data_IF_164798299551
#
_entry.id   IF_164798299551
#
_cell.length_a   1.000
_cell.length_b   1.000
_cell.length_c   1.000
_cell.angle_alpha   90.00
_cell.angle_beta   90.00
_cell.angle_gamma   90.00
#
_symmetry.space_group_name_H-M   'P 1'
#
loop_
_entity.id
_entity.type
_entity.pdbx_description
1 polymer ?
#
# COMPACT_ATOMS: atom_id res chain seq x y z
N UNK A 1 -49.87 -49.63 41.31
CA UNK A 1 -48.23 -49.09 40.79
C UNK A 1 -47.98 -48.94 39.58
N UNK A 2 -48.90 -48.49 39.10
CA UNK A 2 -48.85 -48.26 37.21
C UNK A 2 -48.78 -46.73 37.25
N UNK A 3 -49.40 -45.58 38.04
CA UNK A 3 -49.58 -44.21 37.69
C UNK A 3 -48.28 -43.31 37.78
N UNK A 4 -47.03 -43.55 39.11
CA UNK A 4 -46.03 -43.03 39.30
C UNK A 4 -45.41 -43.22 37.62
N UNK A 5 -45.27 -43.48 36.93
CA UNK A 5 -44.32 -43.56 35.85
C UNK A 5 -44.80 -42.55 34.91
N UNK A 6 -45.66 -42.55 34.72
CA UNK A 6 -46.39 -41.43 33.87
C UNK A 6 -46.12 -40.27 34.02
N UNK A 7 -45.61 -39.35 35.83
CA UNK A 7 -45.76 -38.44 36.37
C UNK A 7 -44.46 -37.98 35.81
N UNK A 8 -43.58 -39.06 36.33
CA UNK A 8 -41.70 -38.70 35.97
C UNK A 8 -41.63 -38.25 34.78
N UNK A 9 -41.74 -39.01 33.84
CA UNK A 9 -41.73 -38.74 32.17
C UNK A 9 -42.27 -36.97 31.68
N UNK A 10 -43.27 -36.55 32.16
CA UNK A 10 -43.73 -35.79 31.91
C UNK A 10 -42.80 -34.16 32.48
N UNK A 11 -42.79 -34.54 33.76
CA UNK A 11 -41.68 -34.13 34.27
C UNK A 11 -40.08 -33.53 33.88
N UNK A 12 -39.68 -34.52 33.20
CA UNK A 12 -38.71 -34.89 32.31
C UNK A 12 -38.46 -33.98 31.03
N UNK A 13 -39.73 -33.98 30.18
CA UNK A 13 -39.63 -33.33 28.90
C UNK A 13 -40.34 -31.92 29.59
N UNK A 14 -40.74 -31.45 30.05
CA UNK A 14 -41.04 -29.50 30.66
C UNK A 14 -39.59 -29.35 30.94
N UNK A 15 -39.00 -30.07 31.61
CA UNK A 15 -37.85 -29.34 31.99
C UNK A 15 -36.89 -29.75 30.96
N UNK A 16 -36.54 -30.51 29.83
CA UNK A 16 -36.04 -30.85 28.19
C UNK A 16 -36.33 -29.19 27.98
N UNK A 17 -37.67 -29.26 27.49
CA UNK A 17 -38.34 -28.11 26.77
C UNK A 17 -37.57 -26.79 27.69
N UNK A 18 -37.96 -26.16 28.81
CA UNK A 18 -37.84 -25.00 29.34
C UNK A 18 -36.10 -24.92 29.23
N UNK A 19 -35.37 -26.24 29.84
CA UNK A 19 -33.87 -26.02 29.25
C UNK A 19 -33.31 -25.46 27.47
N UNK A 20 -33.92 -26.39 27.20
CA UNK A 20 -33.75 -26.06 25.88
C UNK A 20 -34.30 -24.27 25.01
N UNK A 21 -35.56 -24.11 25.83
CA UNK A 21 -36.24 -23.02 25.32
C UNK A 21 -35.08 -21.66 25.83
N UNK A 22 -34.54 -21.98 27.19
CA UNK A 22 -33.99 -20.71 27.81
C UNK A 22 -32.33 -20.62 27.09
N UNK A 23 -31.89 -22.00 26.69
CA UNK A 23 -30.83 -22.15 25.75
C UNK A 23 -30.85 -21.40 24.28
N UNK A 24 -32.37 -21.27 24.16
CA UNK A 24 -32.19 -20.44 21.95
C UNK A 24 -32.31 -18.86 22.99
N UNK A 25 -32.99 -18.80 23.81
CA UNK A 25 -33.04 -17.42 23.94
C UNK A 25 -32.23 -16.85 24.49
N UNK A 26 -30.78 -17.35 25.62
CA UNK A 26 -29.62 -17.16 25.60
C UNK A 26 -29.05 -16.71 24.24
N UNK A 27 -28.79 -17.87 23.31
CA UNK A 27 -28.34 -17.48 21.82
C UNK A 27 -28.87 -16.39 21.06
N UNK A 28 -30.34 -15.87 21.14
CA UNK A 28 -30.24 -14.93 20.56
C UNK A 28 -29.51 -13.54 21.13
N UNK A 29 -29.29 -13.31 22.46
CA UNK A 29 -28.93 -12.13 23.04
C UNK A 29 -27.74 -12.20 22.51
N UNK A 30 -26.77 -13.08 22.39
CA UNK A 30 -25.24 -13.06 21.92
C UNK A 30 -25.25 -13.01 20.10
N UNK A 31 -26.10 -12.65 19.25
CA UNK A 31 -26.35 -12.36 17.74
C UNK A 31 -26.73 -10.66 17.73
N UNK A 32 -26.37 -10.11 18.63
CA UNK A 32 -26.24 -8.46 18.13
C UNK A 32 -24.72 -8.26 17.97
N UNK A 33 -24.67 -7.44 17.29
CA UNK A 33 -23.25 -7.01 16.74
C UNK A 33 -22.63 -5.86 18.42
N UNK A 34 -21.30 -6.37 18.47
CA UNK A 34 -20.66 -5.43 19.50
C UNK A 34 -20.33 -4.28 19.26
N UNK A 35 -20.22 -3.78 18.18
CA UNK A 35 -20.03 -1.81 18.18
C UNK A 35 -20.80 -1.22 18.95
N UNK A 36 -19.91 -0.29 20.13
CA UNK A 36 -20.53 0.78 20.83
C UNK A 36 -20.41 2.13 19.56
N UNK A 37 -21.58 2.65 19.61
CA UNK A 37 -21.56 4.00 18.29
C UNK A 37 -20.96 5.11 19.12
N UNK A 38 -21.80 5.00 20.33
CA UNK A 38 -21.36 6.06 21.69
C UNK A 38 -21.74 5.47 23.04
N UNK A 39 -21.46 6.47 23.89
CA UNK A 39 -21.85 6.10 25.23
C UNK A 39 -23.51 5.21 25.40
N UNK A 40 -23.70 4.28 25.57
CA UNK A 40 -25.06 3.46 25.98
C UNK A 40 -25.97 3.39 24.35
N UNK A 41 -25.56 3.58 23.25
CA UNK A 41 -25.62 3.62 21.71
C UNK A 41 -24.97 2.17 21.26
N UNK A 42 -26.12 0.87 21.36
CA UNK A 42 -25.02 -0.45 20.62
C UNK A 42 -26.25 -0.04 18.84
N UNK A 43 -25.09 -0.65 18.00
CA UNK A 43 -25.45 -1.59 17.30
C UNK A 43 -26.94 -1.90 17.56
N UNK A 44 -27.97 -2.50 16.88
CA UNK A 44 -29.35 -2.71 16.69
C UNK A 44 -28.95 -4.51 15.68
N UNK A 45 -28.13 -4.42 14.48
CA UNK A 45 -28.33 -5.04 13.57
C UNK A 45 -27.43 -6.11 14.22
N UNK A 46 -27.99 -7.59 13.98
CA UNK A 46 -27.69 -8.56 13.64
C UNK A 46 -26.02 -9.04 13.42
N UNK A 47 -25.17 -9.71 14.21
CA UNK A 47 -24.12 -10.27 13.67
C UNK A 47 -24.12 -11.35 12.67
N UNK A 48 -23.04 -11.17 11.97
CA UNK A 48 -22.60 -12.31 10.99
C UNK A 48 -22.61 -13.54 11.58
N UNK A 49 -22.71 -14.93 10.71
CA UNK A 49 -22.17 -16.23 11.63
C UNK A 49 -20.67 -16.01 11.63
N UNK A 50 -20.34 -16.68 12.79
CA UNK A 50 -18.97 -16.46 12.99
C UNK A 50 -18.46 -15.29 12.90
N UNK A 51 -18.89 -14.10 13.15
CA UNK A 51 -18.31 -12.96 13.89
C UNK A 51 -18.30 -12.26 14.82
N UNK A 52 -18.73 -11.22 15.05
CA UNK A 52 -18.60 -10.62 16.50
C UNK A 52 -19.52 -9.23 16.37
N UNK A 53 -19.07 -8.89 14.67
CA UNK A 53 -19.52 -7.84 14.45
C UNK A 53 -20.86 -7.91 13.36
N UNK A 54 -21.27 -6.95 12.60
CA UNK A 54 -22.51 -7.37 11.73
C UNK A 54 -21.60 -7.11 9.80
N UNK A 55 -22.14 -7.38 8.76
CA UNK A 55 -21.56 -7.20 7.70
C UNK A 55 -21.25 -5.47 7.74
N UNK A 56 -21.79 -4.33 8.11
CA UNK A 56 -21.49 -2.51 8.36
C UNK A 56 -20.24 -3.01 9.11
N UNK A 57 -20.06 -3.15 10.06
CA UNK A 57 -19.13 -2.99 11.33
C UNK A 57 -17.96 -4.57 11.04
N UNK A 58 -18.19 -5.17 10.36
CA UNK A 58 -16.52 -6.34 10.11
C UNK A 58 -15.99 -5.83 9.08
N UNK A 59 -14.54 -5.79 9.12
CA UNK A 59 -13.63 -5.87 8.33
C UNK A 59 -14.11 -6.59 6.68
N UNK A 60 -13.50 -5.98 5.53
CA UNK A 60 -14.18 -6.66 4.51
C UNK A 60 -12.80 -7.48 3.94
N UNK A 61 -11.97 -7.36 4.77
CA UNK A 61 -10.59 -8.56 4.76
C UNK A 61 -11.34 -9.49 4.84
N UNK A 62 -11.08 -10.52 4.19
CA UNK A 62 -11.45 -11.99 4.50
C UNK A 62 -10.65 -12.72 5.61
N UNK A 63 -11.24 -13.68 6.55
CA UNK A 63 -10.65 -13.87 7.65
C UNK A 63 -10.40 -12.78 9.07
N UNK A 64 -10.43 -11.15 8.54
CA UNK A 64 -9.97 -10.62 9.24
C UNK A 64 -11.36 -10.53 10.64
N UNK A 65 -10.75 -10.75 11.95
CA UNK A 65 -12.50 -11.03 12.96
C UNK A 65 -12.22 -10.05 13.54
N UNK A 66 -11.50 -8.45 13.02
CA UNK A 66 -11.79 -7.05 13.93
C UNK A 66 -12.76 -5.86 13.03
N UNK A 67 -13.48 -5.25 14.02
CA UNK A 67 -14.17 -3.96 13.92
C UNK A 67 -13.55 -2.95 12.25
N UNK A 68 -14.55 -3.00 11.45
CA UNK A 68 -14.40 -1.71 10.49
C UNK A 68 -14.60 -0.75 11.22
N UNK A 69 -13.73 0.10 10.93
CA UNK A 69 -13.50 1.40 11.15
C UNK A 69 -15.16 2.95 11.15
N UNK A 70 -14.95 3.73 11.42
CA UNK A 70 -16.36 4.38 11.82
C UNK A 70 -16.29 5.18 10.41
N UNK A 71 -17.37 4.77 9.26
CA UNK A 71 -17.14 4.94 7.94
C UNK A 71 -16.04 4.67 6.84
N UNK A 72 -15.75 3.46 7.32
CA UNK A 72 -14.90 2.85 6.43
C UNK A 72 -15.31 1.49 6.49
N UNK A 73 -15.14 0.48 5.48
CA UNK A 73 -15.27 -1.03 5.59
C UNK A 73 -14.05 -1.96 5.92
N UNK A 74 -12.63 -1.08 6.64
CA UNK A 74 -11.66 -1.62 7.16
C UNK A 74 -11.22 -1.58 8.36
N UNK A 75 -10.82 -2.32 8.87
CA UNK A 75 -10.34 -2.33 10.08
C UNK A 75 -9.49 -1.21 10.11
N UNK A 76 -8.54 -1.15 11.75
CA UNK A 76 -7.37 0.11 11.68
C UNK A 76 -6.64 -0.80 10.75
N UNK A 77 -6.07 -1.65 10.90
CA UNK A 77 -4.99 -2.70 10.43
C UNK A 77 -4.76 -2.61 8.77
N UNK A 78 -5.91 -3.28 8.38
CA UNK A 78 -6.20 -2.72 6.82
C UNK A 78 -6.32 -1.57 6.57
N UNK A 79 -6.38 -0.03 7.42
CA UNK A 79 -6.50 1.08 6.79
C UNK A 79 -5.41 1.57 6.66
N UNK A 80 -5.15 2.40 5.12
CA UNK A 80 -3.65 3.60 5.09
C UNK A 80 -3.35 4.90 6.04
N UNK A 81 -2.50 4.29 6.38
CA UNK A 81 -2.02 5.60 7.77
C UNK A 81 -1.93 7.32 7.38
N UNK A 82 -2.37 6.92 5.60
CA UNK A 82 -1.93 8.27 4.77
C UNK A 82 -3.30 9.19 5.23
N UNK A 83 -3.15 10.29 4.86
CA UNK A 83 -4.08 11.89 5.54
C UNK A 83 -5.02 11.39 4.51
N UNK A 84 -6.18 10.97 5.32
CA UNK A 84 -8.02 10.58 5.07
C UNK A 84 -8.13 9.80 3.58
N UNK A 85 -6.71 8.85 3.29
CA UNK A 85 -6.58 7.96 2.54
C UNK A 85 -7.63 6.57 3.28
N UNK A 86 -8.66 6.31 2.54
CA UNK A 86 -9.66 4.81 3.02
C UNK A 86 -9.49 3.79 1.76
N UNK A 87 -8.09 3.28 1.24
CA UNK A 87 -7.54 2.22 0.95
C UNK A 87 -7.15 1.47 1.61
N UNK A 88 -7.19 -0.29 1.00
CA UNK A 88 -6.76 -1.15 2.26
C UNK A 88 -5.27 -1.16 1.86
N UNK A 89 -4.63 -1.55 2.83
CA UNK A 89 -3.48 -1.94 3.07
C UNK A 89 -3.09 -3.10 2.10
N UNK A 90 -2.17 -3.90 1.94
CA UNK A 90 -1.88 -5.43 0.84
C UNK A 90 -1.67 -6.39 2.26
N UNK A 91 -1.24 -5.68 3.57
CA UNK A 91 -0.95 -6.67 4.78
C UNK A 91 -1.22 -5.93 5.61
N UNK A 92 -1.49 -6.66 7.06
CA UNK A 92 -1.61 -6.20 8.25
C UNK A 92 -0.35 -5.91 8.76
N UNK A 93 1.04 -5.96 8.24
CA UNK A 93 1.71 -5.28 9.01
C UNK A 93 2.78 -4.14 8.28
N UNK A 94 1.91 -3.73 6.94
CA UNK A 94 1.80 -2.60 6.24
C UNK A 94 0.96 -1.12 6.92
N UNK A 95 1.48 -0.13 6.71
CA UNK A 95 0.92 0.74 7.14
C UNK A 95 0.59 2.15 5.52
N UNK A 96 1.22 1.30 4.92
CA UNK A 96 0.38 2.37 3.44
C UNK A 96 0.28 1.66 2.53
N UNK A 97 -1.37 1.57 1.94
CA UNK A 97 -1.80 1.10 0.54
C UNK A 97 -0.29 1.09 -0.43
N UNK A 98 -1.09 0.28 -1.80
CA UNK A 98 -0.05 0.61 -2.97
C UNK A 98 0.49 1.59 -3.78
N UNK A 99 -0.69 2.58 -3.53
CA UNK A 99 -0.25 3.78 -3.90
C UNK A 99 -0.29 4.94 -3.10
N UNK A 100 0.30 4.28 -1.68
CA UNK A 100 1.33 5.73 -0.97
C UNK A 100 2.32 4.93 -0.60
N UNK A 101 2.95 3.99 -1.00
CA UNK A 101 4.16 3.34 -0.33
C UNK A 101 5.06 3.49 -1.96
N UNK A 102 6.60 3.65 -1.51
CA UNK A 102 7.34 3.55 -2.54
C UNK A 102 7.18 2.15 -3.30
N UNK A 103 7.43 1.71 -4.59
CA UNK A 103 7.45 0.68 -5.59
C UNK A 103 8.62 -0.60 -4.94
N UNK A 104 9.91 0.28 -4.07
CA UNK A 104 11.31 0.17 -4.05
C UNK A 104 11.32 -0.58 -2.46
N UNK A 105 10.93 0.05 -1.69
CA UNK A 105 10.57 -0.22 -0.60
C UNK A 105 9.54 0.12 0.49
N UNK A 106 8.90 -0.38 1.72
CA UNK A 106 7.74 0.36 2.73
C UNK A 106 7.98 1.84 3.29
N UNK A 107 8.85 3.05 2.66
CA UNK A 107 9.00 4.21 3.11
C UNK A 107 7.50 4.86 2.11
N UNK A 108 7.11 5.80 2.52
CA UNK A 108 5.83 6.59 1.63
C UNK A 108 6.76 7.13 0.14
N UNK A 109 5.83 7.47 -0.48
CA UNK A 109 6.11 7.62 -1.92
C UNK A 109 5.83 9.19 -1.51
N UNK A 110 6.78 10.15 -2.75
CA UNK A 110 6.96 11.54 -2.80
C UNK A 110 5.52 12.00 -2.72
N UNK A 111 5.02 12.82 -2.09
CA UNK A 111 3.42 13.92 -2.74
C UNK A 111 3.30 14.66 -3.11
N UNK A 112 4.84 15.38 -3.60
CA UNK A 112 4.76 16.71 -4.52
C UNK A 112 4.84 16.37 -5.73
N UNK A 113 4.77 14.68 -6.43
CA UNK A 113 5.44 14.71 -7.48
C UNK A 113 4.11 13.71 -7.85
N UNK A 114 3.42 12.79 -8.84
CA UNK A 114 3.36 11.77 -9.47
C UNK A 114 4.46 10.72 -9.58
N UNK A 115 4.94 10.83 -8.77
CA UNK A 115 6.20 9.86 -8.52
C UNK A 115 5.97 8.62 -7.77
N UNK A 116 6.67 6.80 -8.05
CA UNK A 116 6.12 5.81 -7.06
C UNK A 116 7.13 5.63 -6.49
N UNK A 117 8.04 6.52 -6.13
CA UNK A 117 9.09 6.60 -5.38
C UNK A 117 9.58 7.48 -4.31
N UNK A 118 10.05 7.43 -3.05
CA UNK A 118 9.97 7.74 -2.05
C UNK A 118 11.68 8.60 -2.16
N UNK A 119 12.05 9.77 -1.55
CA UNK A 119 13.26 11.02 -1.41
C UNK A 119 14.44 10.01 -2.23
N UNK A 120 14.69 8.90 -1.78
CA UNK A 120 15.69 7.86 -1.51
C UNK A 120 15.83 6.96 -2.92
N UNK A 121 15.02 7.15 -3.45
CA UNK A 121 14.75 5.97 -4.76
C UNK A 121 14.35 7.08 -5.75
N UNK A 122 13.57 8.18 -5.82
CA UNK A 122 13.40 8.70 -6.90
C UNK A 122 14.27 9.86 -7.10
N UNK A 123 14.56 10.16 -8.59
CA UNK A 123 15.46 11.00 -8.84
C UNK A 123 15.46 12.57 -8.43
N UNK A 124 16.75 13.13 -8.15
CA UNK A 124 16.76 14.69 -7.00
C UNK A 124 16.53 15.61 -7.69
N UNK A 125 16.01 15.70 -9.02
CA UNK A 125 15.83 16.52 -10.07
C UNK A 125 13.81 16.55 -9.74
N UNK A 126 13.92 17.91 -9.20
CA UNK A 126 12.26 18.22 -8.21
C UNK A 126 11.39 17.65 -9.49
N UNK A 127 11.57 18.14 -10.66
CA UNK A 127 10.14 17.35 -11.52
C UNK A 127 10.46 16.21 -12.63
N UNK A 128 11.36 15.27 -11.93
CA UNK A 128 11.10 14.09 -12.35
C UNK A 128 10.64 12.82 -11.80
N UNK A 129 9.83 12.33 -12.06
CA UNK A 129 9.40 10.91 -11.32
C UNK A 129 9.81 9.83 -11.69
N UNK A 130 11.01 9.42 -11.99
CA UNK A 130 11.58 9.07 -12.19
C UNK A 130 12.59 7.99 -10.88
N UNK A 131 13.09 6.46 -11.53
CA UNK A 131 13.90 5.94 -9.87
C UNK A 131 15.02 6.68 -10.77
N UNK A 132 15.84 6.31 -9.60
CA UNK A 132 17.41 6.79 -9.39
C UNK A 132 18.13 5.70 -10.04
N UNK A 133 19.37 6.08 -10.96
CA UNK A 133 19.46 4.72 -11.56
C UNK A 133 20.69 3.94 -10.49
N UNK A 134 20.79 4.35 -9.92
CA UNK A 134 21.40 3.13 -8.87
C UNK A 134 21.30 3.63 -7.48
N UNK A 135 22.08 3.26 -6.24
CA UNK A 135 22.01 4.07 -4.96
C UNK A 135 23.64 4.57 -4.87
N UNK A 136 23.99 4.84 -5.93
CA UNK A 136 25.47 5.92 -5.83
C UNK A 136 25.50 6.74 -6.21
N UNK A 137 24.36 7.29 -7.29
CA UNK A 137 23.90 8.70 -8.29
C UNK A 137 22.51 8.80 -7.43
N UNK A 138 22.16 10.38 -7.24
CA UNK A 138 20.92 10.68 -6.89
C UNK A 138 20.14 11.31 -8.22
N UNK A 139 20.90 10.37 -9.13
CA UNK A 139 19.80 11.03 -10.28
C UNK A 139 19.47 9.67 -11.29
N UNK A 140 18.25 9.66 -12.09
CA UNK A 140 17.51 8.52 -12.65
C UNK A 140 18.66 8.54 -14.04
N UNK A 141 18.73 7.57 -15.10
CA UNK A 141 19.21 7.24 -16.23
C UNK A 141 19.22 8.68 -16.73
N UNK A 142 18.26 9.26 -17.34
CA UNK A 142 18.31 10.42 -17.86
C UNK A 142 19.19 11.73 -17.49
N UNK A 143 18.99 11.97 -15.79
CA UNK A 143 19.86 12.70 -15.42
C UNK A 143 20.87 12.31 -14.99
N UNK A 144 21.89 11.67 -14.91
CA UNK A 144 23.12 10.95 -14.48
C UNK A 144 23.52 11.24 -15.48
N UNK A 145 24.95 11.74 -15.25
CA UNK A 145 26.46 12.02 -16.18
C UNK A 145 26.33 10.42 -16.60
N UNK A 146 27.06 10.35 -17.95
CA UNK A 146 27.32 9.01 -18.46
C UNK A 146 28.93 8.60 -18.25
N UNK A 147 29.91 9.36 -17.69
CA UNK A 147 30.87 9.09 -17.41
C UNK A 147 30.98 8.34 -16.36
N UNK A 148 31.69 7.51 -16.44
CA UNK A 148 32.40 6.16 -15.38
C UNK A 148 32.62 6.63 -14.20
N UNK A 149 32.03 6.44 -13.09
CA UNK A 149 32.42 6.58 -11.61
C UNK A 149 31.95 8.39 -11.60
N UNK A 150 31.31 8.61 -12.59
CA UNK A 150 30.64 10.24 -12.28
C UNK A 150 28.61 10.20 -11.79
N UNK A 151 29.11 11.09 -10.70
CA UNK A 151 27.74 11.13 -9.89
C UNK A 151 26.80 11.84 -9.86
N UNK A 152 27.28 13.12 -10.65
CA UNK A 152 26.62 14.76 -11.06
C UNK A 152 25.52 14.61 -11.77
N UNK A 153 24.89 15.62 -11.82
CA UNK A 153 23.39 15.78 -12.70
C UNK A 153 24.30 16.36 -14.15
N UNK A 154 23.46 15.94 -15.06
CA UNK A 154 23.46 15.85 -16.23
C UNK A 154 22.84 17.12 -17.03
N UNK A 155 23.41 18.05 -17.52
CA UNK A 155 22.35 18.83 -17.95
C UNK A 155 22.07 19.20 -19.49
N UNK A 156 20.74 18.68 -20.07
CA UNK A 156 20.18 18.91 -21.39
C UNK A 156 21.00 18.06 -22.42
N UNK A 157 21.87 17.37 -21.59
CA UNK A 157 22.65 16.48 -22.62
C UNK A 157 23.24 15.21 -21.64
N UNK A 158 23.83 14.41 -21.79
CA UNK A 158 24.26 12.81 -21.22
C UNK A 158 25.36 13.17 -20.51
N UNK A 159 26.13 14.27 -20.64
CA UNK A 159 27.35 14.78 -19.56
C UNK A 159 26.93 16.00 -18.52
N UNK A 160 28.06 16.08 -17.57
CA UNK A 160 28.16 17.38 -16.54
C UNK A 160 28.37 18.03 -16.93
N UNK A 161 28.39 19.62 -16.32
CA UNK A 161 29.11 20.79 -16.04
C UNK A 161 29.80 20.79 -15.01
N UNK A 162 29.24 20.51 -13.96
CA UNK A 162 30.30 20.42 -12.61
C UNK A 162 31.84 19.66 -12.45
N UNK A 163 31.49 18.54 -13.73
CA UNK A 163 33.14 18.20 -13.64
C UNK A 163 33.88 18.44 -14.81
N UNK A 164 33.28 18.84 -15.36
CA UNK A 164 33.47 19.95 -16.95
C UNK A 164 33.71 18.39 -18.12
N UNK A 165 32.75 17.65 -18.09
CA UNK A 165 32.21 16.56 -18.92
C UNK A 165 31.85 16.70 -20.15
N UNK A 166 31.02 17.53 -19.80
CA UNK A 166 30.32 18.35 -21.01
C UNK A 166 31.38 19.19 -22.41
N UNK A 167 32.18 19.99 -21.79
CA UNK A 167 33.29 20.47 -22.16
C UNK A 167 34.62 19.27 -23.33
N UNK A 168 34.78 18.62 -22.39
CA UNK A 168 35.28 17.60 -23.08
C UNK A 168 34.89 17.02 -24.09
N UNK A 169 33.33 16.23 -23.54
CA UNK A 169 32.48 15.60 -24.98
C UNK A 169 32.73 16.60 -26.17
N UNK A 170 32.30 17.65 -26.21
CA UNK A 170 31.87 18.90 -27.43
C UNK A 170 33.16 19.06 -28.01
N UNK A 171 34.25 19.16 -27.44
CA UNK A 171 35.81 19.48 -27.72
C UNK A 171 36.20 17.93 -28.82
N UNK A 172 36.08 16.95 -28.19
CA UNK A 172 36.22 16.01 -28.76
C UNK A 172 35.24 14.82 -29.93
N UNK A 173 34.05 16.09 -29.73
CA UNK A 173 33.12 15.75 -30.96
C UNK A 173 33.58 16.49 -32.58
N UNK A 174 34.20 18.27 -31.92
CA UNK A 174 35.08 18.90 -32.94
C UNK A 174 35.70 18.26 -33.73
N UNK A 175 36.80 17.98 -32.61
CA UNK A 175 37.96 17.72 -33.53
C UNK A 175 38.37 16.31 -34.28
N UNK A 176 36.94 15.25 -34.01
CA UNK A 176 36.86 14.46 -35.02
C UNK A 176 35.93 14.50 -36.21
N UNK A 177 35.39 15.78 -36.12
CA UNK A 177 34.43 16.10 -37.56
C UNK A 177 35.19 16.64 -38.04
N UNK A 178 36.93 17.41 -37.82
CA UNK A 178 37.77 18.20 -38.28
C UNK A 178 38.66 17.09 -39.18
N UNK A 179 38.64 15.89 -38.62
CA UNK A 179 39.41 14.73 -38.88
C UNK A 179 38.64 13.84 -40.41
N UNK A 180 37.25 13.52 -40.02
CA UNK A 180 36.61 13.30 -41.18
C UNK A 180 36.86 14.15 -42.60
N UNK A 181 36.35 15.38 -42.34
CA UNK A 181 36.45 16.40 -43.31
C UNK A 181 38.12 16.16 -43.83
N UNK A 182 39.42 16.17 -43.32
CA UNK A 182 40.43 16.17 -43.78
C UNK A 182 40.75 14.58 -44.62
N UNK A 183 40.15 13.55 -43.82
CA UNK A 183 40.25 12.31 -45.26
C UNK A 183 38.92 12.39 -45.82
N UNK A 184 38.08 12.78 -46.33
CA UNK A 184 37.50 13.01 -47.16
C UNK A 184 37.76 14.05 -48.66
N UNK A 185 38.96 15.39 -47.92
CA UNK A 185 39.81 15.89 -49.08
C UNK A 185 40.77 15.07 -49.60
N UNK A 186 41.46 14.17 -48.60
CA UNK A 186 42.34 13.20 -49.55
C UNK A 186 41.70 12.60 -50.36
N UNK A 187 40.64 11.97 -50.05
CA UNK A 187 40.05 10.70 -50.96
C UNK A 187 39.75 11.52 -52.43
N UNK A 188 39.22 12.71 -52.36
CA UNK A 188 38.87 13.89 -52.98
C UNK A 188 39.82 14.17 -54.59
N UNK A 189 40.89 13.77 -53.60
CA UNK A 189 42.45 14.52 -54.56
C UNK A 189 43.18 13.28 -55.07
N UNK A 190 43.40 12.23 -54.75
CA UNK A 190 43.28 10.78 -55.62
C UNK A 190 42.72 10.32 -56.84
#
# INVERSE_FOLDING_TARGET
>A
MRTASLEVSLVFDTIYYLVTFYAMNLSLWFRKCQIQKSPGKRCKSRRETGSQFCTKHSCTIRSCEMAAQLATTLCKNHTCTFFRCKLAVTSPDEHLCPTHRCDVCSNPRRTDLDSAYCDEHACAVRTCPARRANQVTAYCQVHKCQVTDCNAEAHGQRYCFANGHWILHNRAAELKGEEEDHERVIELRG
#
